data_IF_244455299506
#
_entry.id   IF_244455299506
#
_cell.length_a   1.000
_cell.length_b   1.000
_cell.length_c   1.000
_cell.angle_alpha   90.00
_cell.angle_beta   90.00
_cell.angle_gamma   90.00
#
_symmetry.space_group_name_H-M   'P 1'
#
loop_
_entity.id
_entity.type
_entity.pdbx_description
1 polymer ?
#
# COMPACT_ATOMS: atom_id res chain seq x y z
N UNK A 1 13.32 15.66 -12.45
CA UNK A 1 11.92 15.93 -12.14
C UNK A 1 12.33 16.18 -10.54
N UNK A 2 11.96 16.90 -9.63
CA UNK A 2 12.33 17.13 -8.11
C UNK A 2 11.48 16.24 -7.47
N UNK A 3 12.00 14.75 -6.72
CA UNK A 3 11.17 13.52 -5.95
C UNK A 3 11.54 13.69 -4.86
N UNK A 4 10.26 13.84 -4.11
CA UNK A 4 10.68 13.76 -2.09
C UNK A 4 9.94 12.87 -1.72
N UNK A 5 10.13 12.54 -0.56
CA UNK A 5 9.22 11.45 -0.18
C UNK A 5 9.36 11.99 0.97
N UNK A 6 8.11 12.16 1.55
CA UNK A 6 7.43 12.79 3.02
C UNK A 6 7.34 11.00 3.58
N UNK A 7 7.68 11.43 4.82
CA UNK A 7 7.17 9.79 5.92
C UNK A 7 6.65 10.25 7.52
N UNK A 8 5.81 9.76 7.82
CA UNK A 8 4.60 10.17 8.64
C UNK A 8 5.25 8.53 9.46
N UNK A 9 6.13 8.64 10.41
CA UNK A 9 6.74 8.05 11.02
C UNK A 9 5.85 7.65 12.43
N UNK A 10 4.47 6.96 12.68
CA UNK A 10 3.45 6.55 13.68
C UNK A 10 3.96 5.48 14.48
N UNK A 11 3.84 5.70 15.28
CA UNK A 11 3.88 4.01 16.48
C UNK A 11 3.42 3.02 15.42
N UNK A 12 3.75 1.74 14.98
CA UNK A 12 2.97 1.01 14.89
C UNK A 12 2.39 0.69 12.95
N UNK A 13 2.48 2.31 12.52
CA UNK A 13 2.22 2.50 11.11
C UNK A 13 2.96 3.35 10.68
N UNK A 14 3.43 3.40 9.42
CA UNK A 14 4.16 4.29 8.81
C UNK A 14 3.17 4.81 7.73
N UNK A 15 3.65 6.20 7.25
CA UNK A 15 2.55 6.61 6.18
C UNK A 15 3.58 7.18 5.43
N UNK A 16 3.83 6.93 4.04
CA UNK A 16 4.65 8.03 2.70
C UNK A 16 4.21 8.96 1.97
N UNK A 17 4.68 9.49 1.70
CA UNK A 17 3.94 9.89 -0.08
C UNK A 17 5.11 10.45 -0.68
N UNK A 18 5.18 9.66 -1.76
CA UNK A 18 6.48 10.37 -3.27
C UNK A 18 5.63 11.07 -3.77
N UNK A 19 6.63 12.22 -3.81
CA UNK A 19 6.24 13.65 -4.51
C UNK A 19 6.79 13.95 -6.23
N UNK A 20 6.21 14.41 -7.14
CA UNK A 20 7.30 14.50 -8.05
C UNK A 20 6.47 16.02 -8.52
N UNK A 21 7.36 16.86 -8.78
CA UNK A 21 7.07 18.20 -8.67
C UNK A 21 5.88 18.82 -7.74
N UNK A 22 6.41 18.18 -6.21
CA UNK A 22 5.10 19.00 -5.11
C UNK A 22 3.92 18.43 -5.15
N UNK A 23 3.25 17.53 -6.12
CA UNK A 23 2.45 16.21 -6.13
C UNK A 23 2.97 15.22 -5.80
N UNK A 24 1.41 14.67 -5.14
CA UNK A 24 1.55 13.38 -4.32
C UNK A 24 1.42 12.06 -5.27
N UNK A 25 2.74 11.40 -5.72
CA UNK A 25 2.34 10.68 -7.03
C UNK A 25 2.07 9.09 -6.65
N UNK A 26 2.50 8.74 -5.51
CA UNK A 26 2.13 7.47 -4.84
C UNK A 26 2.08 7.44 -3.11
N UNK A 27 1.51 6.37 -2.62
CA UNK A 27 1.09 6.40 -1.55
C UNK A 27 0.97 5.21 -0.92
N UNK A 28 2.11 5.04 0.29
CA UNK A 28 2.62 4.04 0.89
C UNK A 28 1.74 3.67 2.52
N UNK A 29 1.63 2.76 3.00
CA UNK A 29 1.09 2.32 4.40
C UNK A 29 1.45 0.89 4.66
N UNK A 30 2.52 1.17 5.49
CA UNK A 30 3.33 0.09 6.32
C UNK A 30 3.42 -0.01 7.71
N UNK A 31 2.51 -1.25 8.06
CA UNK A 31 2.43 -2.04 9.42
C UNK A 31 3.42 -3.39 10.13
N UNK A 32 3.79 -3.19 11.06
CA UNK A 32 4.68 -4.30 10.72
C UNK A 32 4.06 -5.87 11.13
N UNK A 33 3.24 -6.09 10.70
CA UNK A 33 2.07 -7.44 11.59
C UNK A 33 1.86 -8.37 10.06
N UNK A 34 2.42 -7.64 9.07
CA UNK A 34 2.05 -8.81 8.25
C UNK A 34 3.68 -9.55 7.17
N UNK A 35 2.90 -10.65 6.62
CA UNK A 35 3.65 -11.25 5.58
C UNK A 35 3.62 -10.76 4.20
N UNK A 36 4.78 -10.32 4.40
CA UNK A 36 5.15 -9.38 3.13
C UNK A 36 6.06 -10.09 2.29
N UNK A 37 5.64 -9.63 0.40
CA UNK A 37 7.03 -10.28 -0.32
C UNK A 37 8.53 -10.02 0.24
N UNK A 38 9.03 -11.34 -0.17
CA UNK A 38 9.98 -11.24 0.08
C UNK A 38 10.36 -11.96 1.51
N UNK A 39 9.84 -11.72 2.72
CA UNK A 39 10.00 -12.40 3.47
C UNK A 39 10.20 -13.93 3.65
N UNK A 40 10.85 -14.71 4.58
CA UNK A 40 10.85 -15.73 4.66
C UNK A 40 10.31 -16.52 5.85
N UNK A 41 9.78 -17.40 6.30
CA UNK A 41 9.21 -18.07 6.90
C UNK A 41 9.04 -19.68 6.75
N UNK A 42 9.15 -20.36 8.17
CA UNK A 42 9.12 -21.93 8.40
C UNK A 42 7.61 -21.96 8.50
N UNK A 43 7.29 -22.82 7.44
CA UNK A 43 5.77 -23.07 7.46
C UNK A 43 5.53 -24.44 7.82
N UNK A 44 4.17 -24.91 7.64
CA UNK A 44 3.71 -26.39 7.87
C UNK A 44 2.76 -26.63 6.80
N UNK A 45 2.92 -27.85 5.72
CA UNK A 45 2.29 -27.90 4.82
C UNK A 45 0.89 -28.69 5.24
N UNK A 46 -0.29 -28.21 4.98
CA UNK A 46 -1.49 -28.82 5.34
C UNK A 46 -1.86 -29.41 4.21
N UNK A 47 -2.01 -29.29 3.39
CA UNK A 47 -2.76 -29.96 2.14
C UNK A 47 -2.30 -29.85 0.57
N UNK A 48 -2.21 -31.39 0.12
CA UNK A 48 -1.74 -31.34 -1.27
C UNK A 48 -2.76 -31.41 -2.20
N UNK A 49 -2.55 -30.39 -3.01
CA UNK A 49 -3.55 -30.05 -4.21
C UNK A 49 -2.85 -30.83 -5.56
N UNK A 50 -3.11 -31.70 -6.01
CA UNK A 50 -2.55 -32.66 -7.40
C UNK A 50 -2.66 -32.39 -8.51
N UNK A 51 -4.17 -32.37 -8.19
CA UNK A 51 -4.97 -31.43 -9.78
C UNK A 51 -4.53 -30.06 -9.90
N UNK A 52 -3.64 -29.00 -9.31
CA UNK A 52 -3.20 -28.01 -9.17
C UNK A 52 -2.21 -28.04 -9.30
N UNK A 53 -1.34 -28.89 -9.27
CA UNK A 53 -0.10 -29.39 -9.19
C UNK A 53 0.84 -28.31 -8.20
N UNK A 54 0.04 -28.03 -7.15
CA UNK A 54 0.09 -27.08 -5.68
C UNK A 54 0.28 -28.05 -4.51
N UNK A 55 0.82 -27.03 -3.46
CA UNK A 55 0.38 -27.67 -1.91
C UNK A 55 -0.18 -25.88 -1.21
N UNK A 56 -0.63 -26.43 -0.07
CA UNK A 56 -1.09 -25.25 0.70
C UNK A 56 -0.32 -25.13 1.79
N UNK A 57 -0.13 -24.05 2.25
CA UNK A 57 1.17 -23.81 3.65
C UNK A 57 0.41 -23.06 4.60
N UNK A 58 0.80 -23.53 5.62
CA UNK A 58 0.65 -22.31 6.73
C UNK A 58 1.70 -21.77 7.16
N UNK A 59 0.94 -20.73 6.95
CA UNK A 59 2.32 -19.03 7.21
C UNK A 59 1.42 -18.48 8.40
N UNK A 60 0.76 -19.15 9.49
CA UNK A 60 0.10 -18.05 10.21
C UNK A 60 -0.62 -17.33 10.55
N UNK A 61 -1.19 -16.39 8.65
CA UNK A 61 -1.78 -15.85 8.31
C UNK A 61 -3.70 -16.65 8.19
N UNK A 62 -4.80 -15.47 8.19
CA UNK A 62 -5.77 -16.17 8.09
C UNK A 62 -6.20 -17.46 7.35
N UNK A 63 -5.05 -17.46 6.04
CA UNK A 63 -5.49 -18.36 4.97
C UNK A 63 -3.78 -18.64 4.63
N UNK A 64 -4.37 -20.32 4.21
CA UNK A 64 -3.39 -20.72 3.62
C UNK A 64 -2.15 -20.22 2.39
N UNK A 65 -1.00 -20.36 2.59
CA UNK A 65 -0.41 -20.21 1.32
C UNK A 65 -0.56 -21.11 0.26
N UNK A 66 -0.28 -20.54 -0.92
CA UNK A 66 -0.26 -21.49 -1.83
C UNK A 66 1.30 -21.43 -2.37
N UNK A 67 2.12 -22.69 -2.66
CA UNK A 67 3.15 -23.16 -3.35
C UNK A 67 3.24 -24.03 -4.30
N UNK A 68 3.29 -23.26 -5.47
CA UNK A 68 3.32 -24.54 -6.93
C UNK A 68 4.51 -24.94 -6.92
N UNK A 69 4.56 -26.67 -7.05
CA UNK A 69 5.06 -27.67 -7.53
C UNK A 69 6.40 -27.40 -8.23
N UNK A 70 6.26 -26.38 -9.11
CA UNK A 70 7.71 -26.06 -9.50
C UNK A 70 8.15 -25.16 -8.86
N UNK A 71 7.49 -24.45 -7.84
CA UNK A 71 8.44 -23.65 -7.01
C UNK A 71 8.58 -23.96 -6.00
N UNK A 72 8.73 -25.63 -5.48
CA UNK A 72 9.48 -26.22 -4.70
C UNK A 72 10.53 -27.04 -5.03
N UNK A 73 11.63 -26.76 -3.90
CA UNK A 73 13.03 -27.33 -4.31
C UNK A 73 13.21 -28.70 -4.65
N UNK A 74 13.99 -29.22 -5.58
CA UNK A 74 14.71 -30.93 -6.13
C UNK A 74 14.54 -31.60 -5.37
N UNK A 75 13.74 -32.96 -4.85
CA UNK A 75 13.71 -33.72 -3.65
C UNK A 75 13.47 -34.84 -4.20
N UNK A 76 14.34 -35.78 -3.87
CA UNK A 76 13.78 -37.39 -4.19
C UNK A 76 12.90 -37.71 -3.72
N UNK A 77 11.98 -37.03 -3.30
CA UNK A 77 10.23 -37.29 -2.65
C UNK A 77 9.19 -36.03 -2.95
N UNK A 78 8.24 -36.16 -3.20
CA UNK A 78 6.92 -35.34 -2.93
C UNK A 78 7.06 -35.27 -1.50
N UNK A 79 6.77 -33.48 -1.32
CA UNK A 79 5.93 -33.30 0.12
C UNK A 79 4.61 -33.95 0.41
N UNK A 80 4.78 -34.47 1.75
CA UNK A 80 3.61 -34.66 2.33
C UNK A 80 2.72 -33.76 3.45
N UNK A 81 1.48 -34.05 4.22
CA UNK A 81 1.58 -33.01 5.21
C UNK A 81 1.57 -33.61 6.28
N UNK A 82 1.84 -32.42 7.10
CA UNK A 82 2.63 -31.77 8.18
C UNK A 82 3.94 -31.71 8.14
N UNK A 83 4.68 -32.01 6.64
CA UNK A 83 6.05 -31.41 6.52
C UNK A 83 6.02 -30.12 6.66
N UNK A 84 7.65 -29.59 7.65
CA UNK A 84 7.84 -28.40 8.05
C UNK A 84 8.76 -27.86 6.30
N UNK A 85 8.47 -27.00 6.00
CA UNK A 85 9.10 -26.34 4.76
C UNK A 85 9.58 -24.63 4.85
N UNK A 86 10.46 -24.28 4.75
CA UNK A 86 10.99 -23.49 4.65
C UNK A 86 10.47 -22.34 2.80
N UNK A 87 9.62 -21.24 3.29
CA UNK A 87 9.42 -20.93 2.21
C UNK A 87 9.70 -19.20 1.95
N UNK A 88 9.85 -18.51 0.92
CA UNK A 88 9.57 -16.82 0.54
C UNK A 88 8.16 -16.42 0.42
N UNK A 89 7.64 -15.77 0.47
CA UNK A 89 6.62 -14.82 0.02
C UNK A 89 6.79 -14.40 -1.02
N UNK A 90 6.62 -14.81 -2.74
CA UNK A 90 6.42 -14.17 -3.79
C UNK A 90 5.61 -13.35 -4.35
N UNK A 91 4.06 -12.83 -3.95
CA UNK A 91 3.32 -12.81 -3.26
C UNK A 91 2.10 -12.61 -2.88
N UNK A 92 2.03 -11.45 -2.12
CA UNK A 92 1.27 -11.37 -0.84
C UNK A 92 -0.48 -11.92 -0.99
N UNK A 93 -1.23 -12.11 -0.02
CA UNK A 93 -2.45 -12.35 -0.40
C UNK A 93 -3.12 -10.95 -0.91
N UNK A 94 -4.13 -11.48 -2.16
CA UNK A 94 -4.61 -10.09 -2.47
C UNK A 94 -6.14 -10.77 -3.38
N UNK A 95 -6.63 -9.36 -3.06
CA UNK A 95 -8.40 -9.85 -4.34
C UNK A 95 -9.10 -11.20 -3.69
N UNK A 96 -8.88 -11.45 -2.34
CA UNK A 96 -9.41 -13.41 -1.89
C UNK A 96 -8.59 -14.33 -2.15
N UNK A 97 -7.51 -13.80 -3.42
CA UNK A 97 -6.61 -15.24 -3.56
C UNK A 97 -5.19 -15.36 -2.40
N UNK A 98 -4.65 -16.34 -2.02
CA UNK A 98 -3.50 -16.27 -1.14
C UNK A 98 -2.30 -16.38 -1.49
N UNK A 99 -1.66 -16.27 -0.54
CA UNK A 99 -0.54 -15.88 -1.02
C UNK A 99 0.85 -17.04 -1.89
N UNK A 100 1.28 -16.29 -2.49
CA UNK A 100 2.02 -17.35 -3.45
C UNK A 100 3.55 -17.37 -3.22
N UNK A 101 4.16 -18.53 -2.45
CA UNK A 101 5.25 -18.75 -2.26
C UNK A 101 6.31 -19.87 -2.94
N UNK A 102 7.47 -19.29 -2.89
CA UNK A 102 8.42 -20.44 -3.20
C UNK A 102 9.65 -21.16 -1.99
N UNK A 103 9.75 -22.27 -2.24
CA UNK A 103 11.09 -22.71 -1.52
C UNK A 103 12.56 -22.71 -2.12
N UNK A 104 12.20 -21.70 -3.53
CA UNK A 104 13.76 -21.12 -4.16
C UNK A 104 13.76 -19.62 -3.27
N UNK A 105 14.61 -19.35 -2.30
CA UNK A 105 15.05 -18.58 -1.85
C UNK A 105 15.70 -17.77 -2.70
N UNK A 106 15.33 -16.41 -2.70
CA UNK A 106 15.97 -15.57 -3.33
C UNK A 106 16.65 -14.29 -1.76
N UNK A 107 18.05 -14.86 -1.35
CA UNK A 107 18.51 -13.83 -0.41
C UNK A 107 19.36 -12.70 -0.91
N UNK A 108 18.78 -12.17 -1.43
CA UNK A 108 19.22 -10.67 -2.24
C UNK A 108 19.57 -9.44 -0.69
N UNK A 109 20.22 -8.69 -0.94
CA UNK A 109 20.93 -7.89 0.20
C UNK A 109 19.55 -6.71 0.02
N UNK A 110 19.72 -5.98 1.12
CA UNK A 110 18.11 -5.26 1.26
C UNK A 110 17.81 -4.33 0.50
N UNK A 111 16.33 -4.55 -0.18
CA UNK A 111 16.12 -3.80 -1.31
C UNK A 111 16.46 -1.79 -0.60
N UNK A 112 17.09 -1.45 -1.83
CA UNK A 112 17.56 -0.10 -1.18
C UNK A 112 19.13 0.27 -1.37
N UNK A 113 19.71 -0.87 -1.27
CA UNK A 113 21.34 -0.72 -1.25
C UNK A 113 21.27 -0.75 -2.83
N UNK A 114 22.27 0.70 -3.34
CA UNK A 114 22.32 0.98 -4.37
C UNK A 114 23.49 -0.58 -4.69
N UNK A 115 23.09 -0.58 -6.34
CA UNK A 115 24.05 -2.07 -6.82
C UNK A 115 25.84 -1.86 -6.54
N UNK A 116 26.00 -0.20 -6.31
CA UNK A 116 27.61 0.23 -6.49
C UNK A 116 28.04 -0.08 -4.86
N UNK A 117 27.28 -0.18 -3.98
CA UNK A 117 27.64 0.09 -2.66
C UNK A 117 27.52 -0.98 -1.52
N UNK A 118 27.14 -1.88 -2.11
CA UNK A 118 26.59 -3.08 -1.26
C UNK A 118 27.55 -4.19 -1.15
N UNK A 119 28.23 -4.45 -0.10
CA UNK A 119 29.23 -5.48 0.27
C UNK A 119 28.45 -6.49 -0.12
N UNK A 120 28.71 -7.54 -0.74
CA UNK A 120 28.39 -8.69 -1.90
C UNK A 120 29.07 -9.47 -0.66
N UNK A 121 27.52 -9.96 0.49
CA UNK A 121 27.90 -11.11 0.95
C UNK A 121 27.22 -12.49 0.47
N UNK A 122 28.20 -13.13 0.46
CA UNK A 122 27.68 -14.52 -0.44
C UNK A 122 26.30 -14.74 -0.27
N UNK A 123 25.31 -15.81 -0.67
CA UNK A 123 24.31 -16.20 -0.80
C UNK A 123 24.01 -16.88 0.82
N UNK A 124 25.03 -18.13 0.64
CA UNK A 124 25.32 -19.26 1.47
C UNK A 124 25.90 -19.03 3.04
N UNK A 125 25.90 -17.78 3.51
CA UNK A 125 26.54 -17.90 4.54
C UNK A 125 24.65 -17.20 5.25
N UNK A 126 24.30 -16.24 4.46
CA UNK A 126 22.41 -15.91 5.19
C UNK A 126 22.21 -17.41 5.21
N UNK A 127 21.90 -18.14 3.77
CA UNK A 127 21.30 -19.40 3.85
C UNK A 127 21.18 -20.13 5.09
N UNK A 128 22.54 -20.55 5.42
CA UNK A 128 23.10 -20.83 6.52
C UNK A 128 21.90 -20.95 7.61
N UNK A 129 22.19 -19.24 8.30
CA UNK A 129 21.67 -18.69 9.17
C UNK A 129 19.91 -18.93 9.63
N UNK A 130 19.52 -19.02 8.26
CA UNK A 130 18.18 -19.09 8.05
C UNK A 130 17.57 -20.56 8.25
N UNK A 131 18.54 -21.70 7.92
CA UNK A 131 18.26 -22.83 8.42
C UNK A 131 18.53 -23.17 9.81
N UNK A 132 19.79 -22.34 10.47
CA UNK A 132 20.07 -22.95 11.80
C UNK A 132 18.82 -21.99 12.43
N UNK A 133 18.23 -21.11 12.34
CA UNK A 133 16.81 -20.06 13.20
C UNK A 133 15.95 -21.23 12.88
N UNK A 134 15.41 -21.74 11.79
CA UNK A 134 14.44 -22.89 11.63
C UNK A 134 14.75 -23.89 12.05
N UNK A 135 15.52 -24.89 12.41
CA UNK A 135 15.87 -25.90 13.09
C UNK A 135 15.65 -25.60 14.78
N UNK A 136 15.29 -24.54 15.77
CA UNK A 136 15.24 -24.05 16.68
C UNK A 136 13.47 -23.97 16.68
N UNK A 137 12.74 -23.50 15.69
CA UNK A 137 11.56 -22.83 15.77
C UNK A 137 10.15 -24.02 15.53
N UNK A 138 9.06 -23.90 16.09
CA UNK A 138 8.30 -24.79 15.18
C UNK A 138 7.32 -23.73 14.40
N UNK A 139 6.68 -24.13 13.32
CA UNK A 139 6.06 -23.85 12.47
C UNK A 139 4.51 -23.67 12.93
N UNK A 140 3.96 -22.18 12.47
CA UNK A 140 4.53 -21.18 11.84
C UNK A 140 5.09 -20.35 12.15
N UNK A 141 6.72 -20.00 11.36
CA UNK A 141 7.53 -19.10 12.72
C UNK A 141 7.79 -18.19 11.05
N UNK A 142 8.06 -16.51 11.16
CA UNK A 142 8.72 -16.12 10.53
C UNK A 142 10.58 -16.12 11.02
N UNK A 143 11.18 -16.47 9.66
CA UNK A 143 12.90 -16.48 9.67
C UNK A 143 13.30 -14.96 9.09
N UNK A 144 14.41 -14.91 9.72
CA UNK A 144 15.37 -13.96 9.71
C UNK A 144 14.79 -12.11 10.47
N UNK A 145 15.63 -11.74 10.70
CA UNK A 145 14.89 -10.47 11.35
C UNK A 145 13.84 -9.78 9.98
N UNK A 146 12.91 -9.22 11.08
CA UNK A 146 11.81 -8.43 10.65
C UNK A 146 12.65 -7.34 10.02
N UNK A 147 11.89 -7.24 8.51
CA UNK A 147 11.78 -6.06 7.60
C UNK A 147 11.83 -4.73 8.20
N UNK A 148 12.56 -3.74 8.32
CA UNK A 148 12.01 -2.46 9.16
C UNK A 148 11.00 -1.66 7.81
N UNK A 149 10.52 -0.87 8.63
CA UNK A 149 9.53 0.02 7.78
C UNK A 149 9.88 0.60 7.02
N UNK A 150 11.19 0.96 6.69
CA UNK A 150 12.05 1.85 5.75
C UNK A 150 12.51 0.96 4.88
N UNK A 151 13.26 -0.74 5.37
CA UNK A 151 13.13 -0.75 3.71
C UNK A 151 12.13 -2.13 3.38
N UNK A 152 10.76 -2.23 4.30
CA UNK A 152 9.52 -2.46 2.94
C UNK A 152 9.25 -1.34 2.25
N UNK A 153 9.34 0.16 2.69
CA UNK A 153 8.70 0.85 2.11
C UNK A 153 10.13 1.40 0.91
N UNK A 154 11.00 1.14 0.62
CA UNK A 154 12.16 1.30 -0.30
C UNK A 154 12.53 0.23 -1.15
N UNK A 155 11.82 -0.99 -0.82
CA UNK A 155 11.20 -1.62 -1.74
C UNK A 155 9.80 -1.22 -2.86
N UNK A 156 8.89 -0.66 -2.44
CA UNK A 156 7.58 -0.59 -2.98
C UNK A 156 7.74 0.52 -3.42
N UNK A 157 8.81 1.62 -3.54
CA UNK A 157 8.72 2.71 -4.35
C UNK A 157 8.71 2.01 -5.60
N UNK A 158 8.20 3.08 -6.70
CA UNK A 158 8.83 2.96 -7.91
C UNK A 158 10.07 3.54 -8.42
N UNK A 159 10.70 3.67 -7.55
CA UNK A 159 12.37 4.68 -8.14
C UNK A 159 12.88 5.51 -7.06
N UNK A 160 13.89 5.52 -6.44
CA UNK A 160 14.37 6.24 -5.67
C UNK A 160 14.13 7.91 -5.38
N UNK A 161 13.95 8.36 -4.25
CA UNK A 161 13.77 9.74 -3.94
C UNK A 161 15.08 10.42 -4.32
N UNK A 162 15.17 11.99 -4.68
CA UNK A 162 15.76 12.57 -4.15
C UNK A 162 16.72 13.13 -2.78
N UNK A 163 15.39 13.48 -2.00
CA UNK A 163 15.27 14.21 -0.83
C UNK A 163 14.13 13.04 0.09
N UNK A 164 14.56 12.76 1.46
CA UNK A 164 13.66 12.52 1.82
C UNK A 164 13.61 13.21 3.53
N UNK A 165 12.08 13.48 3.76
CA UNK A 165 11.50 14.10 4.89
C UNK A 165 10.63 13.26 5.76
N UNK A 166 11.27 13.55 7.07
CA UNK A 166 10.24 12.90 8.00
C UNK A 166 10.03 13.67 9.03
N UNK A 167 8.89 13.20 9.81
CA UNK A 167 8.36 13.82 10.85
C UNK A 167 8.64 13.58 12.47
N UNK A 168 9.58 12.34 12.18
CA UNK A 168 10.23 12.29 13.35
C UNK A 168 11.74 11.69 13.68
N UNK A 169 12.56 12.75 14.20
CA UNK A 169 13.42 12.27 14.25
C UNK A 169 14.52 10.68 14.92
N UNK A 170 13.23 10.00 15.37
CA UNK A 170 13.84 8.80 15.91
C UNK A 170 13.76 8.00 14.92
N UNK A 171 13.16 8.14 13.26
CA UNK A 171 13.23 7.44 12.83
C UNK A 171 14.19 7.23 11.37
N UNK A 172 14.88 8.73 11.97
CA UNK A 172 16.20 8.63 11.02
C UNK A 172 16.97 7.68 10.88
N UNK A 173 17.43 7.22 11.82
CA UNK A 173 18.50 6.08 11.92
C UNK A 173 18.23 4.64 10.84
N UNK A 174 16.96 4.52 10.78
CA UNK A 174 16.50 3.33 10.59
C UNK A 174 15.54 3.85 8.89
N UNK A 175 15.81 4.54 8.16
CA UNK A 175 15.75 5.54 7.08
C UNK A 175 16.74 5.56 6.62
N UNK A 176 17.99 5.83 6.97
CA UNK A 176 19.07 6.00 6.52
C UNK A 176 19.99 4.35 6.50
N UNK A 177 19.86 3.69 7.29
CA UNK A 177 19.95 2.28 6.92
C UNK A 177 18.98 1.70 5.40
N UNK A 178 18.11 2.19 5.30
CA UNK A 178 17.15 1.17 3.87
C UNK A 178 17.80 2.56 2.63
N UNK A 179 17.99 3.55 2.72
CA UNK A 179 18.40 4.86 2.23
C UNK A 179 20.05 5.01 1.79
N UNK A 180 20.64 4.62 2.25
CA UNK A 180 22.18 4.86 2.38
C UNK A 180 22.55 6.22 1.55
N UNK A 181 22.52 6.22 0.27
CA UNK A 181 22.52 7.15 -0.58
C UNK A 181 22.45 8.73 -0.53
N UNK A 182 20.81 8.78 0.36
CA UNK A 182 20.13 9.50 0.19
C UNK A 182 19.99 10.65 0.96
N UNK A 183 19.95 11.35 1.27
CA UNK A 183 19.81 12.54 2.56
C UNK A 183 18.52 12.62 3.19
N UNK A 184 18.78 12.14 4.16
CA UNK A 184 16.96 12.53 5.31
C UNK A 184 17.43 13.19 6.71
N UNK A 185 16.02 14.19 6.30
CA UNK A 185 16.35 15.65 7.36
C UNK A 185 14.58 15.39 7.86
N UNK A 186 14.76 16.01 9.10
CA UNK A 186 13.57 16.40 10.26
C UNK A 186 13.43 17.38 9.62
N UNK A 187 11.94 17.07 9.30
CA UNK A 187 10.55 18.16 8.75
C UNK A 187 9.46 17.37 9.61
N UNK A 188 8.89 18.75 9.91
CA UNK A 188 7.68 18.56 10.76
C UNK A 188 6.52 18.22 9.81
N UNK A 189 5.36 17.71 10.25
CA UNK A 189 4.40 17.90 9.05
C UNK A 189 3.54 19.57 8.81
N UNK A 190 3.27 19.80 9.76
CA UNK A 190 2.83 21.10 9.52
C UNK A 190 3.91 22.28 8.44
N UNK A 191 5.09 21.60 8.49
CA UNK A 191 6.25 22.22 7.07
C UNK A 191 5.95 21.37 5.60
N UNK A 192 5.22 20.82 5.80
CA UNK A 192 5.04 19.85 4.53
C UNK A 192 4.49 20.35 3.51
N UNK A 193 4.68 20.24 2.05
CA UNK A 193 3.98 21.30 1.01
C UNK A 193 2.88 20.58 0.90
N UNK A 194 2.26 19.89 1.34
CA UNK A 194 0.84 18.62 1.47
C UNK A 194 0.45 18.49 2.81
N UNK A 195 -1.08 18.25 2.71
CA UNK A 195 -1.20 17.80 3.71
C UNK A 195 -1.47 16.20 3.68
N UNK A 196 -1.01 15.19 4.13
CA UNK A 196 -0.61 13.67 3.53
C UNK A 196 -2.11 12.92 4.03
N UNK A 197 -2.76 13.28 4.89
CA UNK A 197 -4.30 12.32 5.70
C UNK A 197 -5.29 12.97 4.26
N UNK A 198 -5.19 14.43 3.77
CA UNK A 198 -6.10 14.89 2.73
C UNK A 198 -5.56 14.04 1.27
N UNK A 199 -4.28 13.58 0.78
CA UNK A 199 -3.74 13.32 -0.30
C UNK A 199 -4.54 11.65 0.45
N UNK A 200 -4.39 10.66 1.42
CA UNK A 200 -5.19 9.79 1.71
C UNK A 200 -6.21 9.52 1.37
N UNK A 201 -7.47 10.91 1.77
CA UNK A 201 -8.37 10.72 1.92
C UNK A 201 -9.05 10.84 0.34
N UNK A 202 -8.27 11.64 -0.35
CA UNK A 202 -8.35 11.79 -2.27
C UNK A 202 -8.69 10.43 -2.77
N UNK A 203 -7.43 9.60 -2.25
CA UNK A 203 -6.98 8.39 -3.19
C UNK A 203 -7.72 7.11 -2.50
N UNK A 204 -8.50 7.25 -1.59
CA UNK A 204 -9.81 6.63 -1.16
C UNK A 204 -10.96 6.70 -1.25
N UNK A 205 -11.14 8.04 -2.34
CA UNK A 205 -12.50 8.40 -2.32
C UNK A 205 -12.69 7.84 -3.99
N UNK A 206 -14.25 7.45 -3.97
CA UNK A 206 -14.56 6.96 -5.30
C UNK A 206 -14.48 8.01 -6.12
N UNK A 207 -14.37 9.22 -5.91
CA UNK A 207 -14.51 10.81 -7.03
C UNK A 207 -13.80 11.34 -6.99
N UNK A 208 -12.88 11.73 -7.69
CA UNK A 208 -12.09 12.67 -8.28
C UNK A 208 -12.48 13.79 -8.91
N UNK A 209 -12.43 15.14 -8.21
CA UNK A 209 -12.94 16.07 -9.19
C UNK A 209 -11.93 16.40 -10.31
N UNK A 210 -12.54 17.20 -11.34
CA UNK A 210 -11.37 17.81 -12.38
C UNK A 210 -10.99 18.85 -12.01
N UNK A 211 -10.00 19.33 -12.28
CA UNK A 211 -9.00 21.08 -12.35
C UNK A 211 -10.60 22.20 -12.41
N UNK A 212 -10.97 21.79 -13.64
CA UNK A 212 -12.32 22.91 -14.59
C UNK A 212 -13.21 22.28 -14.15
N UNK A 213 -14.50 21.15 -14.89
CA UNK A 213 -15.85 21.40 -14.61
C UNK A 213 -15.11 19.73 -14.71
N UNK A 214 -16.31 18.89 -14.52
CA UNK A 214 -16.44 17.28 -13.93
C UNK A 214 -15.77 16.10 -12.87
N UNK A 215 -15.74 15.17 -13.02
CA UNK A 215 -15.22 14.41 -12.33
C UNK A 215 -14.77 13.31 -12.87
N UNK A 216 -13.63 12.02 -12.14
CA UNK A 216 -13.35 10.59 -12.37
C UNK A 216 -14.03 9.75 -11.19
N UNK A 217 -14.69 8.74 -11.62
CA UNK A 217 -15.37 7.78 -10.76
C UNK A 217 -14.28 6.44 -10.52
N UNK A 218 -14.40 5.75 -9.86
CA UNK A 218 -13.28 4.68 -9.27
C UNK A 218 -14.09 3.87 -8.75
N UNK A 219 -14.17 2.69 -10.18
CA UNK A 219 -14.74 1.81 -9.07
C UNK A 219 -13.96 0.16 -9.41
N UNK A 220 -13.38 -0.44 -8.14
CA UNK A 220 -13.10 -2.09 -8.16
C UNK A 220 -13.56 -2.73 -8.17
N UNK A 221 -13.57 -3.67 -9.35
CA UNK A 221 -14.36 -4.60 -9.53
C UNK A 221 -13.41 -5.92 -9.35
N UNK A 222 -14.26 -7.62 -8.80
CA UNK A 222 -13.43 -8.99 -8.98
C UNK A 222 -12.17 -8.46 -10.33
N UNK A 223 -12.66 -8.17 -11.51
CA UNK A 223 -12.02 -8.28 -13.21
C UNK A 223 -11.24 -7.42 -12.94
N UNK A 224 -11.29 -6.25 -12.61
CA UNK A 224 -10.50 -5.41 -12.66
C UNK A 224 -10.75 -3.61 -12.87
N UNK A 225 -10.56 -2.43 -12.95
CA UNK A 225 -11.07 -1.50 -12.50
C UNK A 225 -11.88 -0.99 -13.82
N UNK A 226 -13.09 0.00 -13.42
CA UNK A 226 -13.73 0.56 -14.20
C UNK A 226 -13.57 2.37 -13.80
N UNK A 227 -13.38 2.93 -14.45
CA UNK A 227 -13.04 4.40 -14.99
C UNK A 227 -14.42 5.23 -15.56
N UNK A 228 -14.80 6.24 -15.05
CA UNK A 228 -16.00 6.36 -15.43
C UNK A 228 -15.59 8.15 -15.94
N UNK A 229 -16.01 8.98 -16.91
CA UNK A 229 -15.20 10.44 -16.68
C UNK A 229 -17.03 11.01 -16.75
N UNK A 230 -17.50 12.23 -15.90
CA UNK A 230 -18.34 13.04 -16.01
C UNK A 230 -17.86 14.35 -16.44
N UNK A 231 -18.81 14.82 -17.36
CA UNK A 231 -18.58 16.17 -17.70
C UNK A 231 -19.20 17.37 -16.93
N UNK A 232 -19.76 17.07 -16.31
CA UNK A 232 -20.38 17.77 -15.03
C UNK A 232 -21.57 18.63 -15.84
N UNK A 233 -22.17 19.57 -15.30
CA UNK A 233 -23.18 20.82 -16.11
C UNK A 233 -22.05 22.00 -16.27
N UNK A 234 -21.88 22.02 -17.87
CA UNK A 234 -21.12 23.18 -18.60
C UNK A 234 -22.69 24.19 -19.01
N UNK A 235 -22.28 24.96 -18.93
CA UNK A 235 -23.54 26.32 -19.53
C UNK A 235 -23.31 26.31 -20.88
N UNK A 236 -21.93 26.55 -21.36
CA UNK A 236 -21.42 27.44 -22.72
C UNK A 236 -20.67 26.41 -23.45
N UNK A 237 -20.62 26.06 -24.54
CA UNK A 237 -19.81 25.71 -25.75
C UNK A 237 -20.63 24.70 -26.91
N UNK A 238 -20.27 23.79 -27.33
CA UNK A 238 -20.58 22.72 -28.00
C UNK A 238 -19.79 21.57 -27.00
N UNK A 239 -21.11 20.51 -27.39
CA UNK A 239 -20.81 19.21 -26.59
C UNK A 239 -19.34 18.62 -26.63
N UNK A 240 -18.86 18.34 -28.29
CA UNK A 240 -17.95 17.96 -28.55
C UNK A 240 -16.33 18.53 -27.99
N UNK A 241 -16.10 20.44 -28.16
CA UNK A 241 -15.29 21.28 -27.32
C UNK A 241 -15.49 20.42 -25.76
N UNK A 242 -16.26 20.45 -25.49
CA UNK A 242 -16.50 20.32 -23.88
C UNK A 242 -16.10 18.72 -23.45
N UNK A 243 -16.73 17.80 -24.16
CA UNK A 243 -16.02 16.14 -24.13
C UNK A 243 -14.74 16.08 -24.11
N UNK A 244 -14.43 16.87 -24.93
CA UNK A 244 -12.39 16.76 -25.30
C UNK A 244 -11.99 17.64 -24.43
N UNK A 245 -12.23 18.45 -24.11
CA UNK A 245 -11.36 19.56 -22.65
C UNK A 245 -11.71 18.23 -21.41
N UNK A 246 -12.82 18.00 -21.05
CA UNK A 246 -13.38 17.35 -19.64
C UNK A 246 -12.19 15.79 -19.89
N UNK A 247 -12.28 15.52 -21.36
CA UNK A 247 -11.57 14.14 -21.55
C UNK A 247 -9.74 14.21 -21.45
N UNK A 248 -8.98 15.59 -21.81
CA UNK A 248 -8.27 15.73 -21.69
C UNK A 248 -7.51 16.32 -20.18
N UNK A 249 -8.22 16.24 -19.46
CA UNK A 249 -8.10 16.79 -18.00
C UNK A 249 -7.81 15.26 -17.29
N UNK A 250 -8.86 14.56 -17.60
CA UNK A 250 -9.16 13.46 -16.96
C UNK A 250 -8.28 12.64 -17.06
N UNK A 251 -7.64 12.59 -18.03
CA UNK A 251 -6.70 11.74 -18.47
C UNK A 251 -5.32 11.83 -17.99
N UNK A 252 -4.92 13.38 -17.53
CA UNK A 252 -3.38 13.80 -16.33
C UNK A 252 -4.85 12.99 -15.00
N UNK A 253 -5.19 13.61 -14.64
CA UNK A 253 -5.64 12.75 -13.44
C UNK A 253 -6.14 11.12 -13.42
N UNK A 254 -6.41 10.33 -13.99
CA UNK A 254 -6.74 9.40 -14.41
C UNK A 254 -4.73 8.71 -14.06
N UNK A 255 -4.48 9.32 -14.65
CA UNK A 255 -2.48 8.54 -14.60
C UNK A 255 -2.09 8.56 -13.46
N UNK A 256 -2.39 9.85 -13.08
CA UNK A 256 -1.92 10.32 -11.11
C UNK A 256 -2.29 9.34 -10.23
N UNK A 257 -4.09 9.41 -10.52
CA UNK A 257 -5.00 8.04 -9.59
C UNK A 257 -4.26 7.15 -9.72
N UNK A 258 -4.25 6.28 -10.50
CA UNK A 258 -3.67 5.07 -11.16
C UNK A 258 -2.38 4.63 -10.39
N UNK A 259 -1.04 5.80 -9.95
CA UNK A 259 -0.50 5.33 -9.03
C UNK A 259 -0.28 5.76 -8.13
N UNK A 260 -0.96 6.86 -7.38
CA UNK A 260 -1.54 6.98 -6.00
C UNK A 260 -2.29 5.85 -5.77
N UNK A 261 -3.06 5.26 -6.34
CA UNK A 261 -3.75 4.17 -5.53
C UNK A 261 -3.64 2.78 -5.57
N UNK A 262 -2.13 2.85 -6.44
CA UNK A 262 -1.19 1.28 -7.09
C UNK A 262 -2.60 0.36 -7.64
N UNK A 263 -3.12 1.23 -8.47
CA UNK A 263 -4.30 0.28 -9.26
C UNK A 263 -3.29 -0.49 -10.25
N UNK A 264 -3.76 -1.62 -10.57
CA UNK A 264 -2.95 -2.54 -11.45
C UNK A 264 -4.02 -3.94 -12.07
N UNK A 265 -3.42 -4.50 -12.81
CA UNK A 265 -4.16 -5.32 -14.09
C UNK A 265 -5.27 -4.95 -15.18
N UNK A 266 -6.13 -5.77 -15.30
CA UNK A 266 -6.93 -4.68 -16.48
C UNK A 266 -7.92 -3.23 -15.95
N UNK A 267 -7.87 -2.32 -16.63
CA UNK A 267 -8.32 -0.98 -16.17
C UNK A 267 -9.00 -0.87 -17.75
N UNK A 268 -10.05 -0.12 -17.20
CA UNK A 268 -11.16 0.20 -18.38
C UNK A 268 -11.72 1.65 -18.40
N UNK A 269 -11.61 2.74 -18.99
CA UNK A 269 -12.09 4.09 -18.95
C UNK A 269 -13.33 4.27 -20.09
N UNK A 270 -14.14 4.89 -19.45
CA UNK A 270 -15.17 5.57 -20.24
C UNK A 270 -15.21 6.52 -19.97
N UNK A 271 -14.55 7.25 -21.39
CA UNK A 271 -14.34 8.88 -21.47
C UNK A 271 -15.86 9.94 -21.90
N UNK A 272 -16.04 10.80 -21.66
CA UNK A 272 -17.51 11.55 -22.49
C UNK A 272 -17.36 11.50 -23.89
N UNK A 273 -18.41 10.81 -24.10
CA UNK A 273 -18.51 10.62 -25.57
C UNK A 273 -17.91 11.82 -26.70
N UNK A 274 -16.97 11.06 -28.04
CA UNK A 274 -16.95 11.75 -28.71
C UNK A 274 -16.50 11.09 -30.43
N UNK A 275 -17.65 11.61 -31.26
CA UNK A 275 -17.86 11.40 -32.51
C UNK A 275 -16.45 10.79 -33.36
N UNK A 276 -15.65 12.21 -33.78
CA UNK A 276 -14.62 12.14 -34.12
C UNK A 276 -13.32 10.99 -33.56
N UNK A 277 -13.01 9.98 -34.56
CA UNK A 277 -11.88 9.83 -34.21
C UNK A 277 -10.73 9.89 -34.53
N UNK A 278 -10.53 11.61 -34.57
CA UNK A 278 -9.49 12.23 -34.42
C UNK A 278 -8.96 12.41 -33.01
N UNK A 279 -10.19 12.98 -32.25
CA UNK A 279 -10.39 13.31 -31.25
C UNK A 279 -10.18 12.67 -30.12
N UNK A 280 -10.93 11.60 -30.48
CA UNK A 280 -10.34 10.28 -29.25
C UNK A 280 -8.99 9.47 -29.32
N UNK A 281 -8.30 9.70 -31.23
CA UNK A 281 -7.15 9.67 -30.76
C UNK A 281 -6.15 10.63 -30.03
N UNK A 282 -6.40 12.03 -30.39
CA UNK A 282 -6.30 13.14 -28.84
C UNK A 282 -6.31 12.71 -27.66
N UNK A 283 -7.46 12.05 -27.43
CA UNK A 283 -7.37 11.43 -25.74
C UNK A 283 -6.73 10.25 -25.42
N UNK A 284 -6.72 9.60 -26.51
CA UNK A 284 -5.67 8.50 -26.10
C UNK A 284 -4.13 8.81 -26.26
N UNK A 285 -3.32 9.54 -27.49
CA UNK A 285 -2.43 9.77 -27.09
C UNK A 285 -1.82 11.02 -25.51
N UNK A 286 -2.68 11.76 -25.25
CA UNK A 286 -2.73 12.43 -23.90
C UNK A 286 -3.44 11.41 -22.90
N UNK A 287 -3.57 10.48 -22.58
CA UNK A 287 -3.44 9.54 -21.59
C UNK A 287 -2.01 8.72 -21.69
N UNK A 288 -1.88 8.30 -22.83
CA UNK A 288 -0.39 7.83 -23.26
C UNK A 288 0.67 9.11 -22.60
N UNK A 289 0.76 9.87 -22.77
CA UNK A 289 1.81 10.75 -22.45
C UNK A 289 1.61 10.74 -20.92
N UNK A 290 0.50 11.25 -20.42
CA UNK A 290 0.55 11.30 -18.63
C UNK A 290 0.87 9.57 -18.17
N UNK A 291 0.81 8.57 -18.52
CA UNK A 291 0.87 7.11 -18.06
C UNK A 291 2.56 6.89 -18.26
N UNK A 292 3.28 7.69 -18.93
CA UNK A 292 4.99 7.42 -19.63
C UNK A 292 5.99 7.57 -18.47
N UNK A 293 5.54 8.59 -17.16
CA UNK A 293 6.42 8.36 -16.13
C UNK A 293 6.07 7.31 -15.16
N UNK A 294 5.16 6.64 -15.28
CA UNK A 294 4.68 5.60 -14.73
C UNK A 294 5.47 3.96 -14.71
N UNK A 295 6.80 4.04 -13.71
CA UNK A 295 7.31 2.99 -14.27
C UNK A 295 7.12 1.47 -13.72
N UNK A 296 6.06 1.28 -13.45
CA UNK A 296 5.23 0.05 -13.97
C UNK A 296 4.99 -0.21 -15.16
N UNK A 297 5.13 0.46 -15.86
CA UNK A 297 5.01 0.27 -17.77
C UNK A 297 3.65 -0.37 -17.98
N UNK A 298 2.79 0.35 -17.54
CA UNK A 298 1.49 0.55 -18.15
C UNK A 298 1.44 0.73 -19.49
N UNK A 299 0.10 -0.54 -20.37
CA UNK A 299 0.13 -0.59 -21.58
C UNK A 299 -1.32 -0.11 -21.95
N UNK A 300 -1.35 0.92 -23.33
CA UNK A 300 -2.97 1.45 -23.65
C UNK A 300 -2.84 0.34 -24.63
N UNK A 301 -4.32 -0.82 -24.79
CA UNK A 301 -4.66 -1.94 -25.41
C UNK A 301 -5.64 -1.12 -26.49
N UNK A 302 -6.32 -0.22 -26.43
CA UNK A 302 -7.08 0.54 -27.44
C UNK A 302 -8.39 0.40 -27.31
N UNK A 303 -9.13 1.05 -27.95
CA UNK A 303 -10.42 1.57 -27.72
C UNK A 303 -11.49 0.28 -28.27
N UNK A 304 -12.04 -0.05 -27.08
CA UNK A 304 -13.39 -0.99 -27.49
C UNK A 304 -14.30 -0.45 -28.32
N UNK A 305 -15.14 -1.92 -28.82
CA UNK A 305 -16.43 -1.59 -29.62
C UNK A 305 -17.09 -0.69 -28.95
N UNK A 306 -17.66 -0.75 -27.76
CA UNK A 306 -18.46 0.01 -26.56
C UNK A 306 -18.05 1.36 -26.72
N UNK A 307 -16.62 1.93 -27.41
CA UNK A 307 -15.44 3.34 -26.79
C UNK A 307 -15.47 3.50 -25.60
N UNK A 308 -15.20 2.48 -25.00
CA UNK A 308 -14.25 2.53 -23.79
C UNK A 308 -12.48 2.32 -24.09
N UNK A 309 -11.94 2.63 -23.20
CA UNK A 309 -10.39 2.63 -23.52
C UNK A 309 -9.68 1.90 -22.46
N UNK A 310 -9.37 0.82 -23.14
CA UNK A 310 -8.35 -0.20 -22.37
C UNK A 310 -6.91 -0.16 -22.40
N UNK A 311 -7.23 -0.58 -21.02
CA UNK A 311 -4.87 -0.37 -20.35
C UNK A 311 -5.25 -1.55 -19.59
N UNK A 312 -4.03 -1.84 -19.34
CA UNK A 312 -3.20 -2.90 -18.23
C UNK A 312 -2.16 -2.38 -17.79
N UNK A 313 -1.71 -2.47 -16.19
CA UNK A 313 -0.80 -1.53 -15.77
C UNK A 313 -0.60 -3.19 -14.77
N UNK A 314 0.82 -3.58 -15.05
CA UNK A 314 1.31 -4.54 -13.90
C UNK A 314 0.77 -4.51 -12.62
N UNK A 315 0.59 -5.56 -11.70
CA UNK A 315 0.20 -5.36 -10.18
C UNK A 315 1.38 -5.40 -9.37
N UNK A 316 2.09 -3.76 -8.54
CA UNK A 316 2.64 -3.74 -7.51
C UNK A 316 2.29 -3.54 -6.47
N UNK A 317 2.43 -5.07 -5.27
CA UNK A 317 2.22 -5.03 -3.92
C UNK A 317 0.41 -4.69 -4.10
N UNK A 318 -0.19 -4.67 -2.48
CA UNK A 318 -1.76 -3.77 -2.59
C UNK A 318 -1.98 -3.25 -3.33
N UNK A 319 -3.21 -2.40 -3.45
CA UNK A 319 -3.78 -1.53 -3.75
C UNK A 319 -4.09 -0.66 -2.42
N UNK A 320 -4.37 0.75 -2.78
CA UNK A 320 -4.39 1.60 -1.04
C UNK A 320 -5.94 1.18 -0.50
N UNK A 321 -7.14 1.33 -1.41
CA UNK A 321 -8.31 0.91 -0.71
C UNK A 321 -8.01 -0.38 -0.06
N UNK A 322 -7.84 -1.87 -1.10
CA UNK A 322 -7.30 -2.93 0.09
C UNK A 322 -6.94 -3.07 1.21
N UNK A 323 -5.82 -2.06 1.30
CA UNK A 323 -4.91 -1.80 2.66
C UNK A 323 -5.55 -1.26 3.93
N UNK A 324 -6.37 -0.56 3.51
CA UNK A 324 -6.84 0.34 4.39
C UNK A 324 -8.71 0.55 4.55
N UNK A 325 -9.00 -0.51 3.58
CA UNK A 325 -10.75 -0.34 3.05
C UNK A 325 -11.18 -1.41 3.75
N UNK A 326 -12.70 -1.83 4.19
CA UNK A 326 -13.51 -3.37 3.81
C UNK A 326 -14.57 -3.30 3.64
N UNK A 327 -15.02 -4.16 2.27
CA UNK A 327 -16.68 -3.65 2.04
C UNK A 327 -17.66 -3.36 3.24
N UNK A 328 -18.42 -2.91 3.20
CA UNK A 328 -19.75 -2.58 3.60
C UNK A 328 -21.07 -3.52 2.99
N UNK A 329 -22.17 -3.54 3.82
CA UNK A 329 -23.48 -3.98 3.16
C UNK A 329 -23.80 -2.87 2.52
N UNK A 330 -24.31 -3.12 0.99
CA UNK A 330 -24.82 -1.98 0.18
C UNK A 330 -24.08 -1.53 -0.66
N UNK A 331 -22.43 -1.84 -0.57
CA UNK A 331 -21.69 -1.98 -1.76
C UNK A 331 -20.97 -1.03 -1.55
N UNK A 332 -21.20 0.03 -0.46
CA UNK A 332 -20.14 1.20 0.23
C UNK A 332 -18.64 0.84 0.54
N UNK A 333 -17.43 1.36 0.44
CA UNK A 333 -16.64 1.00 1.15
C UNK A 333 -16.36 1.85 2.71
N UNK A 334 -15.46 1.44 3.56
CA UNK A 334 -15.15 1.79 4.74
C UNK A 334 -14.03 1.75 5.23
N UNK A 335 -13.28 2.10 6.05
CA UNK A 335 -12.36 2.60 6.40
C UNK A 335 -12.27 0.91 7.76
N UNK A 336 -11.30 0.21 8.03
CA UNK A 336 -11.09 -0.57 8.60
C UNK A 336 -11.21 -0.68 10.24
N UNK A 337 -11.23 -1.13 10.90
CA UNK A 337 -11.27 -0.68 12.23
C UNK A 337 -9.83 -0.68 13.14
N UNK A 338 -8.89 -1.63 12.57
CA UNK A 338 -7.38 -1.31 12.05
C UNK A 338 -6.85 -0.20 11.93
N UNK A 339 -7.42 0.56 10.34
CA UNK A 339 -7.30 1.84 9.92
C UNK A 339 -7.68 3.21 10.93
N UNK A 340 -9.06 2.97 11.17
CA UNK A 340 -9.23 3.90 12.26
C UNK A 340 -8.54 3.83 13.41
N UNK A 341 -7.83 3.11 14.17
CA UNK A 341 -7.34 2.99 15.54
C UNK A 341 -6.12 3.72 15.21
N UNK A 342 -5.08 3.59 14.11
CA UNK A 342 -4.13 4.15 13.88
C UNK A 342 -4.39 5.38 13.42
N UNK A 343 -5.02 5.84 12.55
CA UNK A 343 -5.53 7.35 12.41
C UNK A 343 -5.62 7.71 13.89
N UNK A 344 -6.26 7.31 14.74
CA UNK A 344 -6.41 7.89 15.98
C UNK A 344 -5.14 8.15 16.79
N UNK A 345 -4.50 7.09 17.08
CA UNK A 345 -3.17 7.14 17.26
C UNK A 345 -2.29 8.22 16.69
N UNK A 346 -2.48 8.46 15.37
CA UNK A 346 -1.48 9.60 14.72
C UNK A 346 -2.23 10.94 15.11
N UNK A 347 -3.20 11.04 15.31
CA UNK A 347 -4.62 12.56 15.40
C UNK A 347 -3.72 12.32 17.04
N UNK A 348 -4.02 11.34 18.09
CA UNK A 348 -3.04 11.70 19.45
C UNK A 348 -2.01 11.96 19.65
N UNK A 349 -0.70 11.84 18.68
CA UNK A 349 0.43 12.31 18.73
C UNK A 349 0.55 13.32 18.21
N UNK A 350 -0.37 14.22 17.58
CA UNK A 350 -0.37 15.33 16.72
C UNK A 350 -0.40 16.47 17.82
N UNK A 351 -1.84 16.32 18.44
CA UNK A 351 -2.16 16.87 19.83
C UNK A 351 -1.41 16.65 21.27
N UNK A 352 -0.55 15.50 21.35
CA UNK A 352 0.58 15.85 22.02
C UNK A 352 1.71 16.80 22.12
N UNK A 353 2.02 16.31 20.84
CA UNK A 353 3.28 17.07 20.14
C UNK A 353 2.69 18.68 20.35
N UNK A 354 1.64 19.08 20.08
CA UNK A 354 0.86 20.65 20.08
C UNK A 354 0.79 20.83 21.44
N UNK A 355 0.82 20.27 22.42
CA UNK A 355 0.00 20.65 23.97
C UNK A 355 0.95 19.55 24.98
N UNK A 356 2.22 19.56 24.91
CA UNK A 356 2.74 19.06 25.87
C UNK A 356 2.60 18.99 27.58
N UNK A 357 2.32 17.69 28.02
CA UNK A 357 2.66 17.93 28.94
C UNK A 357 0.61 17.97 29.50
N UNK A 358 -0.08 17.91 28.98
CA UNK A 358 -1.69 17.71 28.85
C UNK A 358 -1.75 16.27 28.89
N UNK A 359 -2.76 15.72 29.66
CA UNK A 359 -3.82 13.89 29.46
C UNK A 359 -4.49 14.27 28.32
N UNK A 360 -4.90 13.10 27.19
CA UNK A 360 -5.62 13.12 26.58
C UNK A 360 -6.41 11.22 26.58
N UNK A 361 -7.65 11.71 26.73
CA UNK A 361 -8.17 10.50 26.54
C UNK A 361 -8.66 9.93 25.03
N UNK A 362 -8.49 8.97 24.91
CA UNK A 362 -9.02 8.73 23.33
C UNK A 362 -10.60 7.98 23.18
N UNK A 363 -11.60 8.47 22.54
CA UNK A 363 -13.20 7.92 23.01
C UNK A 363 -13.12 7.46 21.09
N UNK A 364 -13.43 6.31 21.03
CA UNK A 364 -13.81 4.94 19.79
C UNK A 364 -14.76 4.22 19.57
N UNK A 365 -15.38 4.14 18.50
CA UNK A 365 -16.47 2.55 18.29
C UNK A 365 -16.12 1.71 19.28
N UNK A 366 -16.71 0.35 19.41
CA UNK A 366 -16.05 -0.56 20.52
C UNK A 366 -15.48 -1.65 19.73
N UNK A 367 -15.60 -1.60 18.25
CA UNK A 367 -14.83 -2.25 17.39
C UNK A 367 -13.24 -1.44 16.79
N UNK A 368 -13.61 -0.33 16.99
CA UNK A 368 -11.48 0.09 17.13
C UNK A 368 -10.99 0.22 18.35
N UNK A 369 -11.81 0.28 19.46
CA UNK A 369 -11.67 -0.03 21.32
C UNK A 369 -10.96 -1.58 20.88
N UNK A 370 -11.34 -2.76 20.42
CA UNK A 370 -10.97 -3.66 20.52
C UNK A 370 -9.62 -3.64 19.64
N UNK A 371 -9.48 -3.42 18.63
CA UNK A 371 -7.53 -3.13 17.85
C UNK A 371 -7.39 -2.87 18.75
N UNK A 372 -7.17 -1.42 19.14
CA UNK A 372 -6.29 -0.93 20.22
C UNK A 372 -6.05 -2.14 21.35
N UNK A 373 -6.78 -2.60 22.17
CA UNK A 373 -6.59 -3.69 23.00
C UNK A 373 -5.76 -4.87 22.53
N UNK A 374 -6.58 -5.39 21.28
CA UNK A 374 -5.82 -6.21 20.96
C UNK A 374 -4.35 -5.84 19.77
N UNK A 375 -4.76 -6.04 18.57
CA UNK A 375 -3.82 -6.46 17.02
C UNK A 375 -2.74 -5.31 17.17
N UNK A 376 -3.69 -3.59 17.80
CA UNK A 376 -3.16 -2.39 18.06
C UNK A 376 -2.17 -2.23 18.80
N UNK A 377 -2.41 -3.13 19.99
CA UNK A 377 -1.80 -2.89 21.45
C UNK A 377 0.19 -2.34 21.51
N UNK A 378 0.48 -3.27 20.90
CA UNK A 378 2.16 -3.16 20.39
C UNK A 378 1.82 -1.39 20.05
N UNK A 379 1.11 -1.02 18.94
CA UNK A 379 1.74 0.52 18.74
C UNK A 379 1.06 1.58 20.11
N UNK A 380 -0.37 0.95 20.51
CA UNK A 380 -0.46 1.99 21.65
C UNK A 380 0.48 2.13 22.79
N UNK A 381 1.04 0.55 23.22
CA UNK A 381 2.65 0.69 24.20
C UNK A 381 3.81 1.55 23.63
N UNK A 382 3.64 1.57 22.46
CA UNK A 382 5.23 1.79 21.62
C UNK A 382 4.73 3.85 21.50
N UNK A 383 3.22 3.89 21.67
CA UNK A 383 3.03 6.12 21.75
C UNK A 383 3.24 6.28 23.16
N UNK A 384 2.48 5.15 24.12
CA UNK A 384 2.57 5.45 25.70
C UNK A 384 4.17 5.63 26.13
N UNK A 385 4.83 4.68 25.82
CA UNK A 385 6.44 5.24 25.80
C UNK A 385 6.71 6.44 25.72
N UNK A 386 6.58 6.08 23.90
CA UNK A 386 6.73 7.97 23.78
C UNK A 386 6.57 9.03 24.19
N UNK A 387 5.17 9.08 24.84
CA UNK A 387 4.57 10.04 25.33
C UNK A 387 5.21 9.99 27.13
N UNK A 388 5.50 9.23 27.62
CA UNK A 388 5.69 8.72 29.35
C UNK A 388 4.19 8.83 29.83
N UNK A 389 3.69 8.81 29.34
CA UNK A 389 2.09 8.33 29.73
C UNK A 389 1.34 7.08 28.94
N UNK A 390 -0.11 6.98 29.83
CA UNK A 390 -0.48 6.37 29.67
C UNK A 390 -2.06 6.85 29.11
N UNK A 391 -1.92 5.65 27.89
CA UNK A 391 -3.50 6.44 26.83
C UNK A 391 -5.07 5.75 27.41
N UNK A 392 -5.87 7.09 27.66
CA UNK A 392 -7.00 6.81 28.32
C UNK A 392 -7.46 6.44 27.41
N UNK A 393 -8.47 5.05 26.79
CA UNK A 393 -8.99 4.25 25.41
C UNK A 393 -10.48 4.42 26.56
N UNK A 394 -11.24 5.60 25.85
CA UNK A 394 -12.79 4.97 26.18
C UNK A 394 -13.85 4.52 24.80
N UNK A 395 -14.79 3.41 25.38
CA UNK A 395 -15.80 2.92 24.23
C UNK A 395 -17.03 3.77 24.05
N UNK A 396 -17.35 4.64 22.85
CA UNK A 396 -18.68 4.63 22.79
C UNK A 396 -19.25 4.48 21.93
N UNK A 397 -20.26 2.83 22.73
CA UNK A 397 -21.28 1.90 21.39
C UNK A 397 -21.42 2.85 20.61
N UNK A 398 -22.59 3.95 20.43
CA UNK A 398 -23.33 4.70 19.51
C UNK A 398 -22.40 5.52 18.66
N UNK A 399 -21.14 5.37 19.16
CA UNK A 399 -20.18 6.19 17.82
C UNK A 399 -19.85 5.25 16.15
N UNK A 400 -20.02 5.83 15.66
CA UNK A 400 -19.72 5.32 14.04
C UNK A 400 -18.01 5.20 14.09
N UNK A 401 -17.73 3.86 13.51
CA UNK A 401 -16.39 3.32 13.69
C UNK A 401 -15.13 4.38 12.79
N UNK A 402 -15.85 5.20 11.94
CA UNK A 402 -14.76 6.36 11.26
C UNK A 402 -14.51 7.47 12.15
N UNK A 403 -15.16 7.63 13.26
CA UNK A 403 -15.24 8.80 14.15
C UNK A 403 -14.34 8.68 15.76
N UNK A 404 -13.90 9.45 15.74
CA UNK A 404 -13.11 9.37 17.12
C UNK A 404 -12.76 10.59 17.63
N UNK A 405 -12.81 10.66 19.16
CA UNK A 405 -12.33 12.73 19.71
C UNK A 405 -11.53 12.24 20.63
N UNK A 406 -10.60 13.16 20.64
CA UNK A 406 -9.49 13.30 21.43
C UNK A 406 -10.11 14.62 22.53
N UNK A 407 -9.92 13.70 23.57
CA UNK A 407 -10.67 14.50 24.71
C UNK A 407 -9.43 14.71 26.13
N UNK A 408 -9.66 15.97 26.53
CA UNK A 408 -8.95 16.35 27.57
C UNK A 408 -9.44 15.58 29.15
N UNK A 409 -8.22 15.12 29.68
CA UNK A 409 -8.66 14.30 30.98
C UNK A 409 -8.49 15.35 31.78
#
# INVERSE_FOLDING_TARGET
MRRELLIAAGPGEWRAALLEAGLPVELHVERGDRSEAGSIHLGRVLRLLPALGAVLVDLGDERPAFLPRRETEPRGRPLYEGERVIVQIRREAQGGKAARITERLRLQSPVGASQASAEFVPEEPRRRVILDQAAGLDPPARLGPAASFAAVLAGALTGPPMYIFVDDPAAIPEIRAAFSDIGVEHLPETEWPIELDAAFAEALSETVSLPSIGAVHFEATRSGVLIDVDSGTAETGSAERIGLATNLAAAATIARQIRLRNLGGGIVVDFVGLDSRTLREKVRMALVEALAPDPAGPQILGWTRLGHLELVRPRRGRPLAEALLEPRLGGAHAKTAVTVAHEALRALRRETRAQPGRQWRLIVAPDVAAVLAGTAAPAVQAAERRFARNIAIETDPDRDRERFEIARV
#
